data_IF_335486716769
#
_entry.id   IF_335486716769
#
_cell.length_a   1.000
_cell.length_b   1.000
_cell.length_c   1.000
_cell.angle_alpha   90.00
_cell.angle_beta   90.00
_cell.angle_gamma   90.00
#
_symmetry.space_group_name_H-M   'P 1'
#
loop_
_entity.id
_entity.type
_entity.pdbx_description
1 polymer ?
#
# COMPACT_ATOMS: atom_id res chain seq x y z
N UNK A 1 7.35 20.14 -19.78
CA UNK A 1 8.63 20.05 -19.99
C UNK A 1 10.04 19.16 -18.32
N UNK A 2 9.70 18.16 -18.90
CA UNK A 2 10.23 16.73 -17.55
C UNK A 2 11.86 17.53 -17.50
N UNK A 3 12.62 17.46 -16.15
CA UNK A 3 13.94 17.70 -15.66
C UNK A 3 13.87 16.50 -15.08
N UNK A 4 14.40 15.27 -16.24
CA UNK A 4 15.12 14.63 -15.37
C UNK A 4 16.10 15.00 -14.53
N UNK A 5 16.30 13.94 -13.10
CA UNK A 5 17.45 13.71 -12.30
C UNK A 5 18.09 12.55 -12.62
N UNK A 6 19.42 13.00 -12.54
CA UNK A 6 20.62 11.29 -12.74
C UNK A 6 19.94 10.31 -11.26
N UNK A 7 20.49 9.24 -11.96
CA UNK A 7 20.20 8.28 -11.10
C UNK A 7 18.88 7.57 -10.52
N UNK A 8 17.91 8.51 -11.14
CA UNK A 8 16.62 7.78 -11.16
C UNK A 8 15.69 6.76 -12.18
N UNK A 9 14.99 5.64 -11.61
CA UNK A 9 14.36 4.78 -12.39
C UNK A 9 13.57 5.53 -14.14
N UNK A 10 13.77 4.69 -15.09
CA UNK A 10 12.85 5.37 -16.19
C UNK A 10 11.48 4.90 -15.81
N UNK A 11 11.16 4.09 -15.29
CA UNK A 11 9.96 3.62 -14.64
C UNK A 11 9.23 2.87 -13.57
N UNK A 12 8.41 3.71 -13.02
CA UNK A 12 7.92 3.35 -11.46
C UNK A 12 6.37 2.53 -11.52
N UNK A 13 6.35 1.63 -11.24
CA UNK A 13 4.89 1.10 -10.68
C UNK A 13 4.19 1.67 -10.00
N UNK A 14 3.53 2.49 -9.64
CA UNK A 14 2.83 2.54 -8.25
C UNK A 14 1.68 1.55 -8.51
N UNK A 15 1.55 0.82 -7.01
CA UNK A 15 0.89 0.06 -6.38
C UNK A 15 -0.38 0.52 -5.51
N UNK A 16 -1.32 0.77 -6.34
CA UNK A 16 -2.58 1.27 -6.02
C UNK A 16 -3.24 0.71 -4.27
N UNK A 17 -3.39 1.16 -3.43
CA UNK A 17 -3.69 0.99 -2.13
C UNK A 17 -5.16 1.60 -1.56
N UNK A 18 -5.88 2.35 -2.55
CA UNK A 18 -6.89 3.29 -2.07
C UNK A 18 -8.26 2.22 -1.88
N UNK A 19 -8.43 1.24 -2.46
CA UNK A 19 -9.33 0.91 -2.51
C UNK A 19 -9.19 -0.80 -1.18
N UNK A 20 -8.51 -1.08 -0.73
CA UNK A 20 -8.56 -1.75 0.65
C UNK A 20 -7.44 -0.85 1.42
N UNK A 21 -6.46 -0.38 1.64
CA UNK A 21 -5.82 0.32 2.72
C UNK A 21 -6.30 1.30 2.85
N UNK A 22 -7.10 2.64 1.64
CA UNK A 22 -7.52 3.91 1.76
C UNK A 22 -9.08 3.39 2.50
N UNK A 23 -9.57 2.85 2.14
CA UNK A 23 -10.83 2.36 2.77
C UNK A 23 -11.52 2.21 3.82
N UNK A 24 -10.70 1.30 4.44
CA UNK A 24 -10.00 0.44 5.24
C UNK A 24 -10.63 1.62 6.66
N UNK A 25 -10.20 2.59 6.55
CA UNK A 25 -10.10 3.37 7.73
C UNK A 25 -10.84 4.93 7.47
N UNK A 26 -11.71 4.25 6.50
CA UNK A 26 -12.97 5.50 6.51
C UNK A 26 -14.24 5.31 7.20
N UNK A 27 -14.61 6.54 8.14
CA UNK A 27 -16.08 6.57 8.99
C UNK A 27 -17.09 5.72 8.38
N UNK A 28 -17.17 5.85 7.42
CA UNK A 28 -18.66 5.56 6.32
C UNK A 28 -18.11 4.00 5.72
N UNK A 29 -19.33 3.62 5.86
CA UNK A 29 -18.96 1.91 5.06
C UNK A 29 -19.46 2.82 3.47
N UNK A 30 -18.49 2.07 2.43
CA UNK A 30 -18.94 2.28 1.13
C UNK A 30 -19.89 1.36 0.75
N UNK A 31 -20.51 1.65 -0.09
CA UNK A 31 -20.89 0.88 -1.25
C UNK A 31 -20.22 -0.14 -2.22
N UNK A 32 -20.92 -1.42 -1.84
CA UNK A 32 -20.22 -2.14 -2.82
C UNK A 32 -19.58 -1.72 -4.26
N UNK A 33 -20.99 -1.15 -4.79
CA UNK A 33 -21.11 -0.28 -6.11
C UNK A 33 -20.19 0.63 -6.69
N UNK A 34 -19.94 1.19 -5.10
CA UNK A 34 -19.18 2.66 -5.13
C UNK A 34 -17.68 1.95 -5.52
N UNK A 35 -17.23 0.88 -4.70
CA UNK A 35 -15.87 0.06 -4.37
C UNK A 35 -15.56 -0.41 -5.88
N UNK A 36 -16.51 -1.29 -6.84
CA UNK A 36 -16.72 -1.78 -7.85
C UNK A 36 -16.18 -0.74 -9.01
N UNK A 37 -17.36 0.05 -8.68
CA UNK A 37 -16.57 1.71 -9.72
C UNK A 37 -15.03 2.11 -9.49
N UNK A 38 -14.86 2.35 -8.00
CA UNK A 38 -13.80 2.89 -7.74
C UNK A 38 -12.32 2.20 -8.22
N UNK A 39 -12.36 0.71 -8.21
CA UNK A 39 -11.22 -0.11 -8.72
C UNK A 39 -11.23 -0.01 -10.60
N UNK A 40 -12.69 0.27 -11.04
CA UNK A 40 -12.49 0.20 -12.55
C UNK A 40 -12.15 1.17 -13.04
N UNK A 41 -12.24 2.68 -12.18
CA UNK A 41 -11.58 3.79 -12.82
C UNK A 41 -10.08 3.90 -12.09
N UNK A 42 -9.96 2.86 -11.84
CA UNK A 42 -8.41 3.01 -11.33
C UNK A 42 -7.31 2.30 -12.36
N UNK A 43 -8.64 1.37 -13.00
CA UNK A 43 -7.65 0.07 -14.48
C UNK A 43 -8.02 1.23 -15.37
N UNK A 44 -9.09 1.86 -15.55
CA UNK A 44 -9.36 2.96 -16.44
C UNK A 44 -7.91 4.01 -16.76
N UNK A 45 -7.91 4.53 -15.41
CA UNK A 45 -6.42 5.67 -15.34
C UNK A 45 -5.12 5.02 -15.67
N UNK A 46 -5.01 3.57 -15.49
CA UNK A 46 -3.96 2.80 -16.57
C UNK A 46 -3.14 2.03 -15.22
N UNK A 47 -3.71 2.03 -13.96
CA UNK A 47 -2.95 0.92 -12.85
C UNK A 47 -3.07 -0.22 -13.54
N UNK A 48 -1.46 -1.01 -13.39
CA UNK A 48 -1.51 -2.41 -13.47
C UNK A 48 -1.82 -3.13 -12.40
N UNK A 49 -1.78 -2.79 -11.11
CA UNK A 49 -1.89 -3.30 -9.88
C UNK A 49 -3.15 -2.62 -8.92
N UNK A 50 -4.01 -3.05 -8.18
CA UNK A 50 -5.15 -2.46 -7.43
C UNK A 50 -5.11 -3.26 -6.27
N UNK A 51 -4.97 -2.76 -5.04
CA UNK A 51 -5.51 -3.70 -4.07
C UNK A 51 -6.13 -3.85 -4.14
N UNK A 52 -7.12 -4.75 -4.37
CA UNK A 52 -8.84 -4.43 -4.16
C UNK A 52 -9.51 -4.63 -2.68
N UNK A 53 -9.12 -5.29 -1.80
CA UNK A 53 -9.74 -5.38 -0.84
C UNK A 53 -8.79 -6.59 0.31
N UNK A 54 -9.62 -6.71 1.16
CA UNK A 54 -8.71 -7.77 2.30
C UNK A 54 -10.27 -8.68 3.10
N UNK A 55 -9.25 -10.02 3.37
CA UNK A 55 -10.36 -10.93 4.29
C UNK A 55 -9.97 -10.66 5.81
N UNK A 56 -9.83 -9.85 6.38
CA UNK A 56 -9.74 -9.48 7.73
C UNK A 56 -11.27 -9.74 8.05
N UNK A 57 -10.91 -10.42 9.61
CA UNK A 57 -12.34 -10.58 9.68
C UNK A 57 -13.69 -9.42 9.87
N UNK A 58 -14.61 -9.69 9.61
CA UNK A 58 -15.79 -7.96 9.11
C UNK A 58 -15.66 -7.38 10.47
N UNK A 59 -15.57 -8.22 11.49
CA UNK A 59 -15.49 -7.51 13.17
C UNK A 59 -14.39 -6.37 13.43
N UNK A 60 -13.24 -6.23 13.03
CA UNK A 60 -12.43 -5.79 12.62
C UNK A 60 -11.97 -4.71 11.78
N UNK A 61 -12.79 -5.02 10.65
CA UNK A 61 -12.93 -4.18 9.25
C UNK A 61 -14.28 -4.40 8.73
N UNK A 62 -14.71 -3.88 9.15
CA UNK A 62 -16.46 -3.87 8.93
C UNK A 62 -16.87 -2.90 7.28
N UNK A 63 -15.67 -2.06 7.52
CA UNK A 63 -15.73 -1.11 5.75
C UNK A 63 -15.06 -2.24 4.61
N UNK A 64 -14.85 -3.24 4.94
CA UNK A 64 -14.19 -4.47 4.00
C UNK A 64 -15.00 -5.82 4.19
N UNK A 65 -16.53 -5.71 4.95
CA UNK A 65 -16.94 -6.78 4.55
C UNK A 65 -17.55 -7.48 3.43
N UNK A 66 -17.68 -6.48 2.68
CA UNK A 66 -18.49 -7.27 1.49
C UNK A 66 -17.25 -8.02 0.69
N UNK A 67 -15.99 -8.04 0.97
CA UNK A 67 -14.53 -8.46 0.05
C UNK A 67 -15.27 -9.85 -1.00
N UNK A 68 -16.21 -10.61 -0.86
CA UNK A 68 -16.55 -11.75 -1.49
C UNK A 68 -17.47 -10.84 -2.81
N UNK A 69 -18.33 -10.34 -1.79
CA UNK A 69 -19.33 -9.69 -3.22
C UNK A 69 -18.36 -8.78 -4.57
N UNK A 70 -17.60 -7.88 -3.66
CA UNK A 70 -16.63 -7.14 -4.47
C UNK A 70 -16.22 -7.74 -5.52
N UNK A 71 -15.39 -8.65 -5.01
CA UNK A 71 -14.38 -9.60 -6.38
C UNK A 71 -15.46 -10.25 -7.42
N UNK A 72 -16.20 -10.02 -7.14
CA UNK A 72 -17.37 -11.20 -7.91
C UNK A 72 -18.15 -10.29 -8.52
N UNK A 73 -18.14 -8.66 -8.53
CA UNK A 73 -18.55 -7.81 -9.55
C UNK A 73 -17.46 -7.40 -9.79
N UNK A 74 -15.97 -7.59 -9.73
CA UNK A 74 -15.03 -6.63 -10.74
C UNK A 74 -15.23 -7.28 -12.09
N UNK A 75 -14.54 -6.38 -13.17
CA UNK A 75 -14.31 -6.36 -14.36
C UNK A 75 -12.50 -7.09 -14.57
N UNK A 76 -12.44 -8.32 -14.38
CA UNK A 76 -10.86 -8.51 -14.27
C UNK A 76 -10.20 -8.11 -15.44
N UNK A 77 -9.56 -6.94 -15.65
CA UNK A 77 -8.95 -6.73 -17.30
C UNK A 77 -7.72 -7.14 -17.35
N UNK A 78 -7.74 -7.48 -18.56
CA UNK A 78 -6.07 -8.40 -19.13
C UNK A 78 -4.96 -7.21 -18.50
N UNK A 79 -3.69 -7.51 -17.85
CA UNK A 79 -2.81 -6.95 -17.22
C UNK A 79 -3.05 -6.06 -15.93
N UNK A 80 -4.14 -6.46 -15.49
CA UNK A 80 -4.08 -5.45 -14.15
C UNK A 80 -4.38 -6.90 -13.31
N UNK A 81 -3.42 -6.86 -12.39
CA UNK A 81 -3.72 -7.13 -11.03
C UNK A 81 -4.30 -6.68 -10.44
N UNK A 82 -5.28 -7.89 -9.23
CA UNK A 82 -6.09 -7.50 -7.95
C UNK A 82 -5.59 -8.34 -6.76
N UNK A 83 -4.71 -7.28 -6.14
CA UNK A 83 -4.30 -8.41 -4.94
C UNK A 83 -5.35 -8.17 -3.76
N UNK A 84 -5.17 -8.96 -2.94
CA UNK A 84 -5.70 -8.93 -1.82
C UNK A 84 -4.94 -8.85 -0.56
N UNK A 85 -5.82 -8.24 0.40
CA UNK A 85 -4.66 -8.84 1.74
C UNK A 85 -5.45 -9.90 2.90
N UNK A 86 -5.11 -11.13 2.82
CA UNK A 86 -4.86 -12.00 3.85
C UNK A 86 -4.42 -12.04 4.64
N UNK A 87 -5.09 -11.84 6.25
CA UNK A 87 -4.37 -12.29 7.43
C UNK A 87 -3.93 -13.89 8.01
N UNK A 88 -4.86 -14.73 7.44
CA UNK A 88 -5.15 -16.18 7.84
C UNK A 88 -5.35 -16.76 6.78
N UNK A 89 -5.09 -18.47 7.47
CA UNK A 89 -5.41 -19.52 6.36
C UNK A 89 -7.28 -19.33 5.93
N UNK A 90 -7.83 -18.83 7.05
CA UNK A 90 -9.12 -18.51 6.27
C UNK A 90 -9.64 -17.51 5.41
N UNK A 91 -8.80 -16.55 5.71
CA UNK A 91 -8.60 -15.83 4.41
C UNK A 91 -8.12 -16.13 3.27
N UNK A 92 -6.88 -16.83 3.60
CA UNK A 92 -6.35 -17.76 1.93
C UNK A 92 -7.64 -18.53 1.45
N UNK A 93 -8.15 -19.39 2.40
CA UNK A 93 -9.25 -20.67 1.31
C UNK A 93 -10.52 -19.72 1.16
N UNK A 94 -10.90 -18.35 1.29
CA UNK A 94 -11.91 -17.79 0.59
C UNK A 94 -11.12 -17.18 -0.51
N UNK A 95 -9.44 -16.28 -0.60
CA UNK A 95 -9.07 -16.28 -1.53
C UNK A 95 -9.17 -16.66 -2.78
N UNK A 96 -8.82 -17.98 -2.50
CA UNK A 96 -8.36 -19.43 -2.97
C UNK A 96 -10.21 -19.66 -3.87
N UNK A 97 -10.98 -19.63 -3.36
CA UNK A 97 -12.36 -20.53 -3.82
C UNK A 97 -12.95 -18.89 -4.87
N UNK A 98 -12.22 -17.64 -4.65
CA UNK A 98 -12.73 -16.43 -5.88
C UNK A 98 -12.06 -16.03 -7.00
N UNK A 99 -10.94 -17.00 -6.85
CA UNK A 99 -9.81 -17.42 -8.39
C UNK A 99 -9.06 -15.41 -7.70
N UNK A 100 -8.80 -15.61 -6.70
CA UNK A 100 -7.78 -14.86 -6.78
C UNK A 100 -6.17 -14.76 -6.91
N UNK A 101 -5.47 -14.69 -7.93
CA UNK A 101 -3.59 -15.10 -8.24
C UNK A 101 -2.67 -14.14 -7.08
N UNK A 102 -2.74 -13.34 -6.68
CA UNK A 102 -1.83 -12.48 -6.36
C UNK A 102 -2.25 -12.11 -4.10
N UNK A 103 -1.65 -12.10 -3.08
CA UNK A 103 -1.75 -12.10 -1.76
C UNK A 103 -0.83 -10.85 -1.38
N UNK A 104 -1.74 -10.42 -0.02
CA UNK A 104 -0.85 -9.51 0.80
C UNK A 104 -0.68 -10.26 1.63
N UNK A 105 -0.05 -10.48 2.71
CA UNK A 105 0.31 -10.48 4.17
C UNK A 105 1.01 -9.22 4.79
N UNK A 106 0.90 -9.18 5.87
CA UNK A 106 1.54 -7.86 6.82
C UNK A 106 2.03 -8.17 8.11
N UNK A 107 3.18 -8.34 7.94
CA UNK A 107 4.25 -8.06 9.24
C UNK A 107 4.21 -6.67 9.84
N UNK A 108 4.68 -6.83 11.47
CA UNK A 108 5.03 -6.18 12.08
C UNK A 108 6.46 -5.68 12.29
N UNK A 109 7.16 -4.79 12.53
CA UNK A 109 8.59 -4.24 12.80
C UNK A 109 8.65 -4.23 14.38
N UNK A 110 7.30 -3.97 14.96
CA UNK A 110 7.79 -4.02 16.53
C UNK A 110 6.95 -4.44 17.17
N UNK A 111 7.41 -4.58 18.70
CA UNK A 111 6.83 -5.98 19.30
C UNK A 111 5.13 -5.32 19.38
N UNK A 112 4.86 -3.63 20.22
CA UNK A 112 3.91 -3.26 20.73
C UNK A 112 2.90 -3.72 19.43
N UNK A 113 3.36 -2.97 18.59
CA UNK A 113 2.31 -3.32 17.07
C UNK A 113 1.82 -4.53 17.03
N UNK A 114 2.86 -5.25 16.63
CA UNK A 114 2.40 -6.57 16.74
C UNK A 114 1.44 -7.42 17.25
N UNK A 115 1.67 -7.08 18.66
CA UNK A 115 0.75 -6.94 20.12
C UNK A 115 -0.64 -6.64 19.78
N UNK A 116 -0.82 -5.74 19.26
CA UNK A 116 -1.82 -4.52 19.19
C UNK A 116 -2.59 -4.92 17.99
N UNK A 117 -2.10 -4.87 16.87
CA UNK A 117 -2.55 -5.13 15.26
C UNK A 117 -2.79 -6.47 15.15
N UNK A 118 -2.06 -7.62 16.04
CA UNK A 118 -2.12 -9.15 14.82
C UNK A 118 -2.63 -9.82 16.69
N UNK A 119 -2.56 -9.34 17.49
CA UNK A 119 -2.82 -10.18 18.59
C UNK A 119 -1.59 -11.19 18.90
N UNK A 120 -0.25 -10.80 18.39
CA UNK A 120 1.25 -11.54 18.28
C UNK A 120 2.13 -10.87 18.86
N UNK A 121 3.58 -11.72 19.33
CA UNK A 121 4.83 -11.26 19.42
C UNK A 121 5.19 -10.89 17.82
N UNK A 122 6.54 -10.09 18.24
CA UNK A 122 7.18 -9.65 16.84
C UNK A 122 7.73 -11.31 16.44
N UNK A 123 7.77 -12.42 17.60
CA UNK A 123 8.35 -13.48 17.22
C UNK A 123 7.04 -14.97 16.42
N UNK A 124 6.37 -14.61 17.24
CA UNK A 124 4.74 -15.93 16.46
C UNK A 124 4.12 -15.49 15.31
N UNK A 125 4.30 -13.82 15.28
CA UNK A 125 3.48 -13.52 13.33
C UNK A 125 3.77 -14.47 13.18
N UNK A 126 4.68 -15.02 12.49
CA UNK A 126 5.14 -15.86 11.98
C UNK A 126 4.76 -16.97 11.87
N UNK A 127 4.57 -17.85 12.73
CA UNK A 127 3.45 -18.86 12.91
C UNK A 127 2.20 -18.87 12.50
N UNK A 128 1.68 -17.50 12.13
CA UNK A 128 0.19 -17.25 11.64
C UNK A 128 0.54 -17.38 9.96
N UNK A 129 1.68 -16.69 9.79
CA UNK A 129 1.95 -15.88 7.93
C UNK A 129 2.35 -17.72 7.66
N UNK A 130 3.67 -18.03 8.04
CA UNK A 130 3.86 -19.21 7.10
C UNK A 130 3.52 -20.29 6.76
N UNK A 131 2.12 -20.77 7.29
CA UNK A 131 1.26 -21.71 6.53
C UNK A 131 0.65 -20.88 5.65
N UNK A 132 0.10 -19.70 5.88
CA UNK A 132 -0.26 -19.11 4.65
C UNK A 132 -0.07 -18.34 3.34
N UNK A 133 1.78 -18.41 3.76
CA UNK A 133 2.44 -17.95 2.56
C UNK A 133 2.46 -19.45 1.89
N UNK A 134 3.31 -20.54 2.54
CA UNK A 134 3.84 -22.36 2.56
C UNK A 134 2.16 -22.24 1.01
N UNK A 135 0.85 -22.28 1.72
CA UNK A 135 -0.58 -22.78 1.36
C UNK A 135 -0.60 -22.03 -0.66
N UNK A 136 -0.22 -20.66 0.27
CA UNK A 136 -0.31 -19.64 -1.65
C UNK A 136 0.55 -19.94 -2.71
N UNK A 137 1.87 -20.43 -2.34
CA UNK A 137 2.40 -20.49 -2.96
C UNK A 137 2.54 -22.13 -3.81
N UNK A 138 2.40 -23.55 -2.77
CA UNK A 138 1.41 -24.48 -3.72
C UNK A 138 0.31 -24.53 -4.53
N UNK A 139 -0.41 -23.17 -4.37
CA UNK A 139 -1.76 -22.82 -5.34
C UNK A 139 -1.72 -21.96 -6.02
N UNK A 140 -0.19 -21.81 -6.46
CA UNK A 140 0.74 -20.89 -7.52
C UNK A 140 0.46 -19.11 -7.32
N UNK A 141 0.22 -18.68 -6.30
CA UNK A 141 -0.60 -17.22 -5.41
C UNK A 141 1.20 -16.70 -5.72
N UNK A 142 1.02 -15.31 -6.36
CA UNK A 142 2.30 -14.48 -5.74
C UNK A 142 2.13 -14.00 -4.83
N UNK A 143 2.38 -14.06 -3.76
CA UNK A 143 3.08 -13.36 -2.52
C UNK A 143 3.69 -12.10 -1.92
N UNK A 144 3.08 -10.80 -1.77
CA UNK A 144 3.53 -9.89 -1.69
C UNK A 144 3.96 -9.25 0.25
N UNK A 145 4.77 -8.73 0.61
CA UNK A 145 4.05 -8.56 2.48
C UNK A 145 4.46 -7.32 2.95
N UNK A 146 3.32 -6.91 3.38
CA UNK A 146 3.53 -5.32 4.35
C UNK A 146 4.65 -5.53 5.86
N UNK A 147 5.66 -4.53 5.51
CA UNK A 147 6.32 -4.55 6.88
C UNK A 147 6.06 -3.52 7.68
N UNK A 148 4.76 -3.19 8.64
CA UNK A 148 4.88 -1.85 9.57
C UNK A 148 5.65 -1.40 9.90
N UNK A 149 5.34 -0.23 10.57
CA UNK A 149 6.83 0.42 11.81
C UNK A 149 7.98 0.61 11.27
N UNK A 150 8.59 0.63 10.19
CA UNK A 150 10.04 0.15 9.33
C UNK A 150 10.39 1.76 10.12
N UNK A 151 9.87 2.91 10.35
CA UNK A 151 11.04 3.86 10.39
C UNK A 151 10.73 4.46 11.65
N UNK A 152 9.94 4.16 12.74
CA UNK A 152 8.92 4.55 14.24
C UNK A 152 7.94 3.53 14.50
N UNK A 153 7.57 3.62 15.85
CA UNK A 153 6.69 3.11 16.37
C UNK A 153 6.17 4.27 17.50
N UNK A 154 4.61 4.47 17.49
CA UNK A 154 4.33 5.78 18.25
C UNK A 154 4.35 5.48 20.08
N UNK A 155 5.05 3.98 20.33
CA UNK A 155 4.76 3.42 21.50
C UNK A 155 6.24 3.15 21.81
N UNK A 156 6.99 2.83 21.19
CA UNK A 156 8.44 2.16 21.32
C UNK A 156 9.48 3.19 20.87
N UNK A 157 8.85 4.14 19.68
CA UNK A 157 9.63 5.38 19.33
C UNK A 157 10.38 4.73 18.21
N UNK A 158 11.59 5.08 17.73
CA UNK A 158 12.37 5.27 16.48
C UNK A 158 12.88 3.49 16.90
N UNK A 159 12.20 2.58 15.29
CA UNK A 159 12.55 1.46 15.24
C UNK A 159 14.07 1.14 14.70
N UNK A 160 15.08 0.41 15.48
CA UNK A 160 15.87 -0.18 14.97
C UNK A 160 16.34 -0.66 13.36
N UNK A 161 16.85 -0.16 12.94
CA UNK A 161 17.09 -0.46 11.34
C UNK A 161 17.09 -2.29 11.30
N UNK A 162 18.33 -2.56 12.36
CA UNK A 162 18.48 -4.12 12.10
C UNK A 162 17.34 -5.10 12.44
N UNK A 163 16.21 -4.73 13.23
CA UNK A 163 15.15 -5.26 13.06
C UNK A 163 14.23 -5.15 12.37
N UNK A 164 14.11 -4.42 11.86
CA UNK A 164 13.19 -4.35 10.40
C UNK A 164 14.23 -4.86 9.35
N UNK A 165 15.44 -5.16 9.44
CA UNK A 165 16.02 -6.04 8.05
C UNK A 165 15.79 -7.38 8.86
N UNK A 166 15.88 -8.18 9.94
CA UNK A 166 15.51 -9.31 10.06
C UNK A 166 14.30 -9.90 9.68
N UNK A 167 12.86 -8.79 10.52
CA UNK A 167 12.02 -8.99 9.79
C UNK A 167 11.37 -9.40 8.24
N UNK A 168 12.29 -8.14 7.64
CA UNK A 168 11.90 -8.59 6.27
C UNK A 168 12.52 -9.54 5.49
N UNK A 169 13.85 -9.63 5.75
CA UNK A 169 15.03 -11.34 5.01
C UNK A 169 13.68 -12.68 5.64
N UNK A 170 13.27 -12.46 6.90
CA UNK A 170 12.33 -14.05 7.26
C UNK A 170 11.20 -13.69 6.36
N UNK A 171 10.80 -12.64 5.88
CA UNK A 171 9.59 -12.67 5.22
C UNK A 171 9.63 -12.92 3.81
N UNK A 172 11.15 -12.51 2.80
CA UNK A 172 11.56 -12.95 2.00
C UNK A 172 12.03 -14.21 1.85
N UNK A 173 12.47 -15.16 3.31
CA UNK A 173 12.66 -16.62 3.04
C UNK A 173 11.44 -17.53 2.73
N UNK A 174 10.34 -17.02 3.11
CA UNK A 174 9.58 -17.56 3.07
C UNK A 174 8.57 -17.62 2.14
N UNK A 175 9.27 -17.19 0.71
CA UNK A 175 8.97 -16.78 -0.58
C UNK A 175 8.22 -15.60 -1.12
N UNK A 176 7.87 -14.31 0.00
CA UNK A 176 7.20 -13.16 -0.72
C UNK A 176 8.62 -13.06 -1.93
N UNK A 177 7.53 -12.69 -2.92
CA UNK A 177 8.28 -11.83 -3.71
C UNK A 177 8.82 -10.44 -3.89
N UNK A 178 8.60 -9.77 -2.96
CA UNK A 178 8.13 -8.05 -2.80
C UNK A 178 7.76 -8.02 -1.54
N UNK A 179 8.55 -6.99 -0.84
CA UNK A 179 8.65 -6.80 0.50
C UNK A 179 8.29 -4.64 0.67
N UNK A 180 6.69 -4.12 0.85
CA UNK A 180 6.82 -3.14 1.40
C UNK A 180 6.79 -2.39 2.86
N UNK A 181 7.92 -1.57 2.52
CA UNK A 181 8.48 -0.82 3.98
C UNK A 181 7.56 0.16 4.39
N UNK A 182 6.74 -0.06 5.54
CA UNK A 182 5.71 0.55 5.21
C UNK A 182 6.05 1.46 6.79
N UNK A 183 5.94 3.39 6.49
CA UNK A 183 6.16 4.24 7.33
C UNK A 183 4.62 4.78 7.69
N UNK A 184 4.25 3.77 8.85
CA UNK A 184 2.74 4.04 9.14
C UNK A 184 2.44 4.59 9.70
N UNK A 185 3.27 5.42 10.36
CA UNK A 185 2.59 6.71 11.22
C UNK A 185 3.39 8.11 10.44
N UNK A 186 3.95 8.00 9.42
CA UNK A 186 4.90 9.13 8.75
C UNK A 186 5.96 9.95 9.38
N UNK A 187 6.66 9.25 10.14
CA UNK A 187 7.96 9.48 10.17
C UNK A 187 9.42 9.74 10.17
N UNK A 188 8.74 8.56 9.06
CA UNK A 188 10.26 8.58 8.01
C UNK A 188 10.77 9.29 7.75
N UNK A 189 12.28 10.04 7.22
CA UNK A 189 12.82 10.94 6.17
C UNK A 189 13.90 10.30 5.19
N UNK A 190 13.97 11.19 4.99
CA UNK A 190 14.78 10.72 3.38
C UNK A 190 16.09 10.02 3.59
N UNK A 191 16.62 10.70 4.61
CA UNK A 191 17.97 9.88 5.38
C UNK A 191 17.92 8.50 5.88
N UNK A 192 16.56 8.53 6.33
CA UNK A 192 16.26 7.06 6.89
C UNK A 192 16.17 6.14 5.86
N UNK A 193 15.09 6.38 4.53
CA UNK A 193 15.14 5.55 4.00
C UNK A 193 16.23 5.32 3.15
N UNK A 194 17.13 5.89 3.23
CA UNK A 194 18.16 5.43 2.19
C UNK A 194 18.97 4.48 3.14
N UNK A 195 19.20 4.76 4.61
CA UNK A 195 19.98 4.02 4.88
C UNK A 195 19.26 2.22 5.66
N UNK A 196 17.64 2.41 5.31
CA UNK A 196 16.90 0.93 5.33
C UNK A 196 17.32 0.35 4.43
N UNK A 197 17.23 1.21 2.82
CA UNK A 197 17.35 0.32 1.85
C UNK A 197 18.99 -0.04 1.71
N UNK A 198 19.71 0.87 2.57
CA UNK A 198 21.26 0.11 2.12
C UNK A 198 21.35 -0.88 2.98
N UNK A 199 20.47 -1.33 4.12
CA UNK A 199 20.87 -2.24 5.05
C UNK A 199 20.50 -3.74 4.57
N UNK A 200 19.24 -3.39 4.00
CA UNK A 200 19.10 -4.60 3.18
C UNK A 200 19.75 -5.42 1.91
N UNK A 201 21.00 -4.39 1.68
CA UNK A 201 21.97 -4.84 0.41
C UNK A 201 21.30 -4.35 -0.52
N UNK A 202 20.04 -3.45 -0.91
CA UNK A 202 19.82 -2.62 -2.38
C UNK A 202 18.60 -2.58 -2.02
N UNK A 203 18.02 -1.95 -3.35
CA UNK A 203 16.13 -2.26 -3.69
C UNK A 203 15.85 -3.64 -4.06
N UNK A 204 16.45 -4.75 -4.12
CA UNK A 204 16.25 -5.89 -4.87
C UNK A 204 14.36 -6.16 -3.77
N UNK A 205 13.58 -6.53 -4.62
CA UNK A 205 12.32 -6.75 -4.03
C UNK A 205 11.91 -6.27 -3.30
N UNK A 206 12.25 -4.95 -2.90
CA UNK A 206 11.70 -3.38 -2.14
C UNK A 206 11.01 -2.73 -2.96
N UNK A 207 9.47 -2.68 -1.81
CA UNK A 207 8.54 -1.51 -2.33
C UNK A 207 8.98 -0.93 -1.10
N UNK A 208 8.21 0.64 -1.50
CA UNK A 208 7.69 1.53 -0.30
C UNK A 208 6.41 2.36 0.12
N UNK A 209 5.78 2.22 1.32
CA UNK A 209 4.51 2.54 1.33
C UNK A 209 5.10 3.69 2.88
N UNK A 210 4.71 5.01 2.07
CA UNK A 210 4.66 5.79 3.12
C UNK A 210 3.45 6.94 3.54
N UNK A 211 3.01 7.23 4.61
CA UNK A 211 2.39 8.18 5.15
C UNK A 211 2.53 9.65 4.76
N UNK A 212 1.52 10.57 4.45
CA UNK A 212 2.27 12.02 4.62
C UNK A 212 1.84 12.53 5.72
N UNK A 213 1.73 12.40 6.86
CA UNK A 213 1.35 12.98 8.17
C UNK A 213 2.15 14.18 8.47
N UNK A 214 3.47 14.06 8.03
CA UNK A 214 4.88 15.22 8.14
C UNK A 214 4.71 15.93 6.88
N UNK A 215 4.00 15.68 5.73
CA UNK A 215 4.41 16.37 4.72
C UNK A 215 5.76 15.26 3.66
N UNK A 216 6.66 14.30 4.38
CA UNK A 216 7.78 13.76 3.82
C UNK A 216 7.68 12.68 2.85
N UNK A 217 6.12 12.12 2.63
CA UNK A 217 6.16 11.04 1.54
C UNK A 217 6.75 11.60 0.46
N UNK A 218 6.70 12.51 -0.34
CA UNK A 218 7.01 12.80 -1.53
C UNK A 218 8.73 12.73 -1.30
N UNK A 219 9.23 13.16 -0.50
CA UNK A 219 10.60 13.53 -0.25
C UNK A 219 11.66 11.98 0.32
N UNK A 220 10.16 10.84 0.58
CA UNK A 220 11.15 9.46 1.14
C UNK A 220 10.81 9.11 0.00
N UNK A 221 9.90 8.86 -0.71
CA UNK A 221 9.86 8.40 -2.43
C UNK A 221 10.86 8.68 -3.11
N UNK A 222 11.50 9.96 -3.03
CA UNK A 222 12.86 10.59 -4.15
C UNK A 222 13.73 9.84 -3.91
N UNK A 223 13.73 9.52 -2.27
CA UNK A 223 15.02 8.96 -1.56
C UNK A 223 14.93 7.90 -2.19
N UNK A 224 13.70 6.92 -1.81
CA UNK A 224 13.92 5.63 -1.96
C UNK A 224 14.26 5.13 -3.86
N UNK A 225 13.72 6.21 -5.01
CA UNK A 225 13.76 6.07 -6.04
C UNK A 225 15.14 6.37 -6.42
N UNK A 226 16.70 7.27 -5.42
CA UNK A 226 17.53 7.35 -5.47
C UNK A 226 18.47 6.23 -5.31
N UNK A 227 18.25 5.34 -4.23
CA UNK A 227 18.50 3.69 -3.68
C UNK A 227 17.86 2.92 -4.76
N UNK A 228 17.00 3.41 -6.02
CA UNK A 228 16.95 1.90 -7.07
C UNK A 228 15.24 1.56 -6.89
N UNK A 229 14.91 1.92 -5.94
CA UNK A 229 13.45 1.12 -5.79
C UNK A 229 12.26 1.71 -6.99
N UNK A 230 11.85 0.70 -7.25
CA UNK A 230 10.79 0.85 -8.36
C UNK A 230 9.62 0.88 -8.25
N UNK A 231 9.07 0.42 -6.73
CA UNK A 231 7.53 0.04 -6.63
C UNK A 231 7.13 1.18 -5.67
N UNK A 232 6.55 1.67 -5.81
CA UNK A 232 5.69 2.77 -5.06
C UNK A 232 4.24 2.96 -4.03
N UNK A 233 3.91 2.41 -3.15
CA UNK A 233 2.56 2.27 -3.07
C UNK A 233 1.76 3.51 -2.65
N UNK A 234 0.54 3.87 -3.49
CA UNK A 234 -0.09 5.15 -3.35
C UNK A 234 -1.35 4.68 -2.52
N UNK A 235 -2.57 5.95 -2.72
CA UNK A 235 -3.83 5.51 -2.58
C UNK A 235 -4.16 7.19 -3.26
N UNK A 236 -5.21 6.68 -4.09
CA UNK A 236 -5.87 7.67 -4.92
C UNK A 236 -6.70 8.97 -3.84
N UNK A 237 -6.78 9.99 -4.01
CA UNK A 237 -6.75 11.21 -3.04
C UNK A 237 -6.10 11.43 -1.54
N UNK A 238 -5.26 10.29 -1.37
CA UNK A 238 -4.50 10.41 -0.18
C UNK A 238 -5.50 9.68 0.83
N UNK A 239 -6.53 9.13 0.13
CA UNK A 239 -6.95 8.54 1.58
C UNK A 239 -6.63 7.33 2.37
N UNK A 240 -6.75 6.75 3.25
CA UNK A 240 -6.31 6.38 4.30
C UNK A 240 -5.72 6.98 5.77
N UNK A 241 -5.23 5.90 6.77
CA UNK A 241 -4.66 6.58 8.23
C UNK A 241 -4.35 5.41 8.92
N UNK A 242 -3.65 5.92 9.78
CA UNK A 242 -3.57 5.24 11.15
C UNK A 242 -4.35 4.84 12.25
N UNK A 243 -5.29 4.05 12.25
CA UNK A 243 -6.37 3.96 13.59
C UNK A 243 -5.36 4.39 14.85
N UNK A 244 -3.93 4.06 14.98
CA UNK A 244 -3.29 4.17 15.95
C UNK A 244 -2.65 5.60 16.33
N UNK A 245 -2.88 6.26 15.79
CA UNK A 245 -1.94 7.74 15.36
C UNK A 245 -3.50 8.72 14.92
N UNK A 246 -3.83 9.02 15.77
CA UNK A 246 -5.00 10.19 15.90
C UNK A 246 -4.69 11.05 14.68
N UNK A 247 -3.02 11.98 14.51
CA UNK A 247 -3.12 12.88 13.79
C UNK A 247 -2.15 12.04 12.90
N UNK A 248 -2.23 10.83 12.46
CA UNK A 248 -1.19 10.42 10.85
C UNK A 248 -2.31 10.79 9.95
N UNK A 249 -2.07 12.02 9.48
CA UNK A 249 -3.03 11.68 7.70
C UNK A 249 -2.78 11.40 7.09
N UNK A 250 -3.70 10.57 5.32
CA UNK A 250 -3.81 9.47 4.47
C UNK A 250 -2.22 9.28 4.40
N UNK A 251 -2.45 8.02 3.24
CA UNK A 251 -1.44 7.81 2.45
C UNK A 251 -0.77 8.76 1.27
N UNK A 252 0.30 8.84 0.88
CA UNK A 252 0.63 9.37 0.08
C UNK A 252 -0.21 9.43 -1.17
N UNK A 253 -0.17 10.64 -1.70
CA UNK A 253 -1.50 10.59 -2.92
C UNK A 253 -0.76 10.25 -3.91
N UNK A 254 -1.98 9.13 -5.09
CA UNK A 254 -1.36 8.99 -5.92
C UNK A 254 -1.56 9.78 -6.93
N UNK A 255 -2.04 10.74 -7.15
CA UNK A 255 -2.00 11.81 -8.08
C UNK A 255 -0.91 12.86 -7.92
N UNK A 256 -0.66 13.18 -6.58
CA UNK A 256 1.09 14.07 -5.77
C UNK A 256 2.44 13.46 -6.64
N UNK A 257 2.18 11.89 -6.48
CA UNK A 257 3.21 11.29 -6.86
C UNK A 257 3.26 11.34 -8.40
N UNK A 258 1.87 10.59 -8.60
CA UNK A 258 2.84 11.33 -10.75
C UNK A 258 2.78 12.57 -11.04
N UNK A 259 2.26 13.12 -10.43
CA UNK A 259 3.15 15.00 -10.67
C UNK A 259 4.39 14.64 -10.47
N UNK A 260 4.24 14.41 -9.30
CA UNK A 260 6.08 14.60 -9.32
C UNK A 260 6.65 13.80 -10.46
N UNK A 261 6.63 12.45 -10.46
CA UNK A 261 7.54 11.65 -11.77
C UNK A 261 6.88 11.94 -12.56
N UNK A 262 5.78 12.74 -13.50
CA UNK A 262 5.63 13.31 -14.44
C UNK A 262 6.85 14.43 -15.06
N UNK A 263 7.17 15.33 -13.58
CA UNK A 263 8.15 16.30 -13.91
C UNK A 263 9.48 15.86 -13.65
N UNK A 264 9.82 14.51 -13.23
CA UNK A 264 10.75 14.30 -13.21
C UNK A 264 11.31 13.22 -14.75
N UNK A 265 10.17 13.21 -15.52
CA UNK A 265 10.20 12.46 -17.11
C UNK A 265 10.23 11.10 -16.32
N UNK A 266 9.48 10.37 -15.50
CA UNK A 266 9.66 9.07 -15.04
C UNK A 266 8.21 8.45 -15.31
N UNK A 267 8.24 7.09 -15.98
CA UNK A 267 6.96 6.75 -16.63
C UNK A 267 6.27 5.90 -15.83
N UNK A 268 5.08 6.30 -15.49
CA UNK A 268 4.18 5.72 -15.10
C UNK A 268 2.90 4.61 -15.46
N UNK A 269 3.19 5.22 -16.63
CA UNK A 269 1.72 4.71 -17.71
C UNK A 269 0.00 5.05 -17.36
N UNK A 270 0.08 6.01 -16.32
CA UNK A 270 -1.09 6.93 -15.35
C UNK A 270 -1.25 7.74 -16.11
N UNK A 271 -2.78 8.48 -16.60
CA UNK A 271 -3.53 9.16 -17.08
C UNK A 271 -4.29 9.94 -15.52
N UNK A 272 -3.22 10.98 -15.68
CA UNK A 272 -3.38 12.31 -14.17
C UNK A 272 -4.48 12.97 -14.53
N UNK A 273 -5.19 13.09 -15.23
CA UNK A 273 -6.47 13.65 -15.53
C UNK A 273 -7.91 12.94 -15.23
N UNK A 274 -7.26 11.24 -15.82
CA UNK A 274 -8.55 10.35 -14.91
C UNK A 274 -8.59 10.06 -13.70
N UNK A 275 -7.32 10.07 -12.97
CA UNK A 275 -6.96 9.84 -12.11
C UNK A 275 -7.40 11.23 -10.41
N UNK A 276 -7.43 12.45 -11.14
CA UNK A 276 -8.59 13.76 -10.46
C UNK A 276 -9.57 13.59 -10.43
N UNK A 277 -10.40 12.99 -11.99
CA UNK A 277 -11.57 12.66 -11.63
C UNK A 277 -11.61 11.79 -11.09
N UNK A 278 -11.45 10.99 -10.83
CA UNK A 278 -11.54 9.24 -10.19
C UNK A 278 -11.63 9.73 -8.67
N UNK A 279 -10.65 11.01 -8.21
CA UNK A 279 -10.50 11.05 -6.85
C UNK A 279 -11.52 12.45 -6.39
N UNK A 280 -12.16 13.31 -7.43
CA UNK A 280 -13.10 14.95 -6.76
C UNK A 280 -13.91 13.33 -7.09
N UNK A 281 -14.58 12.69 -7.74
CA UNK A 281 -15.73 11.67 -7.86
C UNK A 281 -16.03 10.87 -6.70
N UNK A 282 -14.90 10.36 -6.02
CA UNK A 282 -14.78 9.48 -4.96
C UNK A 282 -15.05 10.41 -3.26
N UNK A 283 -14.28 11.97 -3.64
CA UNK A 283 -14.69 12.86 -2.37
C UNK A 283 -15.97 12.97 -2.56
N UNK A 284 -16.64 13.03 -3.26
CA UNK A 284 -17.99 13.63 -3.41
C UNK A 284 -18.78 12.40 -2.63
N UNK A 285 -18.65 11.29 -2.62
CA UNK A 285 -18.97 9.81 -2.42
C UNK A 285 -18.70 9.64 -0.66
N UNK A 286 -17.67 10.04 -0.14
CA UNK A 286 -17.10 10.17 1.08
C UNK A 286 -17.67 11.33 1.94
N UNK A 287 -18.06 12.60 1.30
CA UNK A 287 -18.20 13.69 1.87
C UNK A 287 -17.67 14.41 2.75
N UNK A 288 -16.15 14.44 1.79
CA UNK A 288 -14.91 14.96 2.32
C UNK A 288 -13.94 15.20 1.30
N UNK A 289 -13.53 16.56 1.12
CA UNK A 289 -12.61 17.05 0.32
C UNK A 289 -11.34 15.93 0.36
N UNK A 290 -10.38 15.56 -1.13
CA UNK A 290 -9.43 15.35 -1.65
C UNK A 290 -8.12 15.75 -0.49
N UNK A 291 -7.30 14.98 -0.07
CA UNK A 291 -5.70 15.24 0.73
C UNK A 291 -5.46 15.67 -0.15
N UNK A 292 -5.28 15.39 -1.73
CA UNK A 292 -4.25 15.73 -2.73
C UNK A 292 -4.26 17.04 -3.00
N UNK A 293 -2.81 17.66 -3.25
CA UNK A 293 -2.42 19.14 -3.51
C UNK A 293 -2.55 19.05 -4.78
N UNK A 294 -2.44 17.75 -5.84
CA UNK A 294 -2.83 18.13 -6.88
C UNK A 294 -4.19 18.08 -7.20
N UNK A 295 -5.37 17.43 -6.86
CA UNK A 295 -6.25 17.34 -7.12
C UNK A 295 -7.26 18.83 -6.49
N UNK A 296 -6.80 19.15 -5.26
CA UNK A 296 -7.05 20.48 -4.98
C UNK A 296 -6.72 21.67 -5.90
N UNK A 297 -5.81 21.74 -6.63
CA UNK A 297 -4.88 22.52 -7.81
C UNK A 297 -6.41 22.28 -8.85
N UNK A 298 -5.83 21.40 -9.18
CA UNK A 298 -7.20 20.85 -10.53
C UNK A 298 -8.26 21.15 -11.00
N UNK A 299 -8.78 20.52 -9.86
CA UNK A 299 -10.38 20.22 -9.49
C UNK A 299 -11.35 21.80 -9.80
N UNK A 300 -10.46 22.78 -9.71
CA UNK A 300 -11.04 23.90 -9.64
C UNK A 300 -10.94 24.80 -10.75
N UNK A 301 -10.83 23.89 -12.11
CA UNK A 301 -11.32 24.68 -13.34
C UNK A 301 -12.41 24.05 -13.78
#
# INVERSE_FOLDING_TARGET
MAYRMEGLPERVTVYEVGPRDGLQNESAIVPVEVKAEFIDRLADAGHTVVEATSFVHPKWVPQLADAAELLGRLDRRPGVRYPVLVPNERGLDRALELGVTEIAIFASATETFAAKNLNRTLESQFDMFEPVVARALEHGLDVRAYVSMCFGDPWEGPTPIEQVVAVGERLLGLGCYQLSLGDTIGVGTPGHVTALIGAFGGPDRLAVHFHDTYGQALGNTLAALKAGVTTVDASTGGIGGCPYAESATGNLATEDLVWMLRGLGIETGLDLDKLVSTSTWLAERLGRPSSSRVVQALAKG
#
